data_IF_070863551660
#
_entry.id   IF_070863551660
#
_cell.length_a   1.000
_cell.length_b   1.000
_cell.length_c   1.000
_cell.angle_alpha   90.00
_cell.angle_beta   90.00
_cell.angle_gamma   90.00
#
_symmetry.space_group_name_H-M   'P 1'
#
loop_
_entity.id
_entity.type
_entity.pdbx_description
1 polymer ?
#
# COMPACT_ATOMS: atom_id res chain seq x y z
N UNK A 1 -9.95 8.56 10.59
CA UNK A 1 -9.00 7.39 10.32
C UNK A 1 -10.23 6.17 10.85
N UNK A 2 -10.77 5.04 10.26
CA UNK A 2 -11.60 3.99 10.40
C UNK A 2 -11.05 3.16 11.09
N UNK A 3 -11.49 2.83 12.73
CA UNK A 3 -10.92 1.94 13.90
C UNK A 3 -11.42 0.71 13.08
N UNK A 4 -12.79 0.53 12.57
CA UNK A 4 -13.26 -0.86 12.21
C UNK A 4 -12.20 -1.46 11.10
N UNK A 5 -11.17 -0.99 10.29
CA UNK A 5 -10.92 -1.41 9.65
C UNK A 5 -9.33 -1.99 9.78
N UNK A 6 -9.03 -1.10 11.01
CA UNK A 6 -7.77 -1.62 12.16
C UNK A 6 -7.74 -2.99 12.82
N UNK A 7 -9.32 -2.97 13.05
CA UNK A 7 -10.06 -4.06 13.76
C UNK A 7 -9.95 -5.45 12.92
N UNK A 8 -10.47 -4.87 11.79
CA UNK A 8 -10.28 -5.70 10.77
C UNK A 8 -9.27 -6.80 10.55
N UNK A 9 -8.22 -5.89 10.32
CA UNK A 9 -7.07 -6.04 10.09
C UNK A 9 -6.53 -7.06 11.17
N UNK A 10 -6.90 -6.88 12.36
CA UNK A 10 -6.07 -7.50 13.45
C UNK A 10 -7.25 -8.61 13.37
N UNK A 11 -8.34 -8.63 13.32
CA UNK A 11 -9.40 -10.24 13.21
C UNK A 11 -8.59 -11.02 12.21
N UNK A 12 -8.79 -10.43 10.95
CA UNK A 12 -7.61 -11.60 9.94
C UNK A 12 -6.20 -12.19 10.12
N UNK A 13 -5.98 -11.52 10.77
CA UNK A 13 -4.60 -12.02 11.49
C UNK A 13 -4.17 -12.48 12.89
N UNK A 14 -5.42 -12.22 13.60
CA UNK A 14 -5.62 -13.28 14.91
C UNK A 14 -4.66 -12.52 15.26
N UNK A 15 -4.05 -11.38 15.45
CA UNK A 15 -3.07 -10.71 16.74
C UNK A 15 -3.61 -9.54 16.56
N UNK A 16 -3.93 -9.01 17.78
CA UNK A 16 -4.35 -7.97 18.79
C UNK A 16 -3.37 -7.59 19.97
N UNK A 17 -2.44 -6.02 19.25
CA UNK A 17 -1.66 -5.80 20.38
C UNK A 17 -1.87 -4.62 20.92
N UNK A 18 -2.10 -4.03 22.33
CA UNK A 18 -2.56 -2.80 22.28
C UNK A 18 -1.44 -2.63 23.40
N UNK A 19 -1.09 -1.04 23.09
CA UNK A 19 0.21 -0.24 23.94
C UNK A 19 -0.34 0.60 24.87
N UNK A 20 0.09 0.67 26.05
CA UNK A 20 -0.37 1.57 26.95
C UNK A 20 1.01 2.55 26.12
N UNK A 21 0.30 4.39 25.69
CA UNK A 21 1.65 5.52 24.92
C UNK A 21 1.28 6.28 26.45
N UNK A 22 2.16 7.52 26.47
CA UNK A 22 2.12 8.35 27.37
C UNK A 22 0.42 9.46 27.39
N UNK A 23 0.17 9.61 26.27
CA UNK A 23 -1.18 10.72 25.87
C UNK A 23 -2.30 9.67 24.81
N UNK A 24 -1.68 8.74 24.44
CA UNK A 24 -2.62 8.15 23.45
C UNK A 24 -2.53 6.80 23.85
N UNK A 25 -3.49 5.87 23.18
CA UNK A 25 -3.44 4.12 23.52
C UNK A 25 -2.69 3.59 21.68
N UNK A 26 -2.12 2.92 21.68
CA UNK A 26 -1.96 2.37 20.43
C UNK A 26 -2.00 1.04 20.18
N UNK A 27 -2.75 0.59 18.74
CA UNK A 27 -3.33 -0.77 18.44
C UNK A 27 -2.40 -1.26 17.50
N UNK A 28 -2.01 -2.73 17.52
CA UNK A 28 -1.48 -3.36 16.28
C UNK A 28 -1.31 -4.33 16.37
N UNK A 29 -1.40 -5.01 14.55
CA UNK A 29 -1.90 -6.29 13.96
C UNK A 29 -0.17 -7.08 14.36
N UNK A 30 0.70 -6.77 14.67
CA UNK A 30 2.46 -7.20 14.46
C UNK A 30 2.83 -6.67 13.38
N UNK A 31 2.35 -5.71 12.10
CA UNK A 31 2.85 -5.29 11.35
C UNK A 31 2.65 -3.76 10.96
N UNK A 32 1.78 -3.41 11.24
CA UNK A 32 1.31 -1.76 11.30
C UNK A 32 0.92 -1.55 12.99
N UNK A 33 1.18 -0.42 13.62
CA UNK A 33 0.93 0.40 14.18
C UNK A 33 0.29 1.65 14.55
N UNK A 34 -1.18 1.85 14.90
CA UNK A 34 -2.03 3.06 15.48
C UNK A 34 -2.58 3.69 15.67
N UNK A 35 -2.32 4.96 16.22
CA UNK A 35 -2.82 5.42 17.41
C UNK A 35 -4.05 5.94 17.89
N UNK A 36 -4.78 5.65 18.88
CA UNK A 36 -6.27 5.60 18.63
C UNK A 36 -6.63 6.46 19.19
N UNK A 37 -6.65 7.75 18.47
CA UNK A 37 -6.88 9.34 18.86
C UNK A 37 -8.19 9.68 19.16
N UNK A 38 -8.79 10.54 20.38
CA UNK A 38 -9.90 10.24 20.61
C UNK A 38 -10.95 9.19 20.88
N UNK A 39 -10.10 8.30 20.96
CA UNK A 39 -10.57 7.01 21.81
C UNK A 39 -10.78 6.89 23.32
N UNK A 40 -11.66 5.98 23.91
CA UNK A 40 -11.16 5.61 25.57
C UNK A 40 -10.65 4.54 25.02
N UNK A 41 -9.96 4.60 26.29
CA UNK A 41 -8.65 3.40 26.43
C UNK A 41 -9.75 1.85 26.71
N UNK A 42 -8.75 1.11 25.79
CA UNK A 42 -9.57 -0.17 25.93
C UNK A 42 -8.46 -1.52 26.29
N UNK A 43 -8.95 -2.15 26.72
CA UNK A 43 -8.85 -3.46 27.10
C UNK A 43 -9.07 -4.54 26.43
N UNK A 44 -9.30 -5.84 26.94
CA UNK A 44 -9.72 -7.28 25.84
C UNK A 44 -11.18 -6.82 25.94
N UNK A 45 -11.31 -6.69 27.53
CA UNK A 45 -12.56 -7.25 27.78
C UNK A 45 -13.72 -6.29 26.71
N UNK A 46 -13.48 -4.91 27.02
CA UNK A 46 -13.85 -3.66 26.53
C UNK A 46 -13.86 -3.94 24.71
N UNK A 47 -13.03 -3.87 23.98
CA UNK A 47 -12.56 -4.47 23.03
C UNK A 47 -13.25 -5.13 22.27
N UNK A 48 -13.21 -6.39 22.59
CA UNK A 48 -14.01 -7.36 22.34
C UNK A 48 -16.07 -7.41 22.08
N UNK A 49 -15.92 -6.88 23.38
CA UNK A 49 -17.06 -6.40 23.52
C UNK A 49 -17.88 -4.98 22.55
N UNK A 50 -16.78 -3.88 22.06
CA UNK A 50 -17.50 -3.02 21.76
C UNK A 50 -17.29 -3.32 20.11
N UNK A 51 -16.50 -4.35 19.73
CA UNK A 51 -16.09 -4.82 17.96
C UNK A 51 -16.79 -5.99 17.69
N UNK A 52 -17.89 -6.25 19.02
CA UNK A 52 -18.59 -7.57 18.80
C UNK A 52 -17.85 -9.05 18.07
N UNK A 53 -16.55 -9.30 18.83
CA UNK A 53 -15.87 -10.06 18.51
C UNK A 53 -16.50 -11.47 19.29
N UNK A 54 -16.73 -12.50 18.59
CA UNK A 54 -17.66 -13.21 19.01
C UNK A 54 -16.53 -14.36 20.24
N UNK A 55 -17.06 -15.04 20.70
CA UNK A 55 -16.08 -16.36 21.35
C UNK A 55 -15.19 -17.08 20.36
N UNK A 56 -15.75 -18.06 19.90
CA UNK A 56 -15.43 -18.45 18.45
C UNK A 56 -14.04 -17.89 17.75
N UNK A 57 -14.20 -16.46 17.60
CA UNK A 57 -12.84 -15.57 17.28
C UNK A 57 -12.20 -15.44 17.87
N UNK A 58 -12.65 -15.24 19.33
CA UNK A 58 -11.54 -15.21 20.76
C UNK A 58 -10.68 -15.80 21.02
N UNK A 59 -11.16 -17.42 20.68
CA UNK A 59 -9.76 -18.42 20.19
C UNK A 59 -9.35 -18.60 19.40
N UNK A 60 -9.17 -17.72 18.60
CA UNK A 60 -8.56 -17.33 17.48
C UNK A 60 -7.45 -16.78 17.19
N UNK A 61 -7.48 -15.60 18.57
CA UNK A 61 -6.95 -14.11 18.52
C UNK A 61 -5.69 -14.25 20.24
N UNK A 62 -4.65 -14.20 19.57
CA UNK A 62 -3.67 -13.54 20.17
C UNK A 62 -3.54 -12.35 20.73
N UNK A 63 -4.05 -12.04 21.88
CA UNK A 63 -4.13 -10.76 22.84
C UNK A 63 -3.32 -10.71 23.46
N UNK A 64 -2.61 -9.34 23.47
CA UNK A 64 -1.44 -8.40 24.62
C UNK A 64 -1.67 -7.27 24.74
N UNK A 65 -1.71 -7.03 26.17
CA UNK A 65 -1.61 -5.67 26.41
C UNK A 65 0.08 -5.08 26.90
N UNK A 66 0.50 -4.05 26.35
CA UNK A 66 2.08 -4.01 26.54
C UNK A 66 2.26 -2.53 27.48
N UNK A 67 3.07 -2.65 28.35
CA UNK A 67 2.79 -0.95 29.11
C UNK A 67 3.81 0.06 28.09
N UNK A 68 4.60 -0.63 27.26
CA UNK A 68 5.40 0.00 26.77
C UNK A 68 5.52 -0.24 24.91
N UNK A 69 5.45 1.06 24.42
CA UNK A 69 5.43 0.36 23.01
C UNK A 69 6.98 0.22 22.23
N UNK A 70 7.37 -0.58 21.66
CA UNK A 70 8.92 -1.34 21.11
C UNK A 70 9.66 -0.36 21.03
N UNK A 71 10.56 -0.48 21.34
CA UNK A 71 11.73 0.38 21.67
C UNK A 71 12.61 0.65 20.11
N UNK A 72 11.97 -0.27 19.32
CA UNK A 72 12.97 -0.14 18.08
C UNK A 72 12.11 0.62 16.99
N UNK A 73 11.31 1.40 17.88
CA UNK A 73 10.02 2.04 17.12
C UNK A 73 9.97 3.66 17.38
N UNK A 74 10.47 4.53 16.61
CA UNK A 74 10.42 5.79 17.12
C UNK A 74 8.46 6.25 16.63
N UNK A 75 7.52 6.58 17.86
CA UNK A 75 6.40 6.83 17.70
C UNK A 75 6.18 8.39 17.33
N UNK A 76 7.27 9.50 17.73
CA UNK A 76 6.73 10.80 17.29
C UNK A 76 6.48 11.44 16.52
N UNK A 77 5.89 12.46 16.37
CA UNK A 77 5.43 12.94 15.22
C UNK A 77 6.53 13.62 14.05
N UNK A 78 8.28 13.65 14.85
CA UNK A 78 9.60 14.22 14.52
C UNK A 78 10.23 13.07 14.34
N UNK A 79 11.22 12.21 13.71
CA UNK A 79 12.42 11.73 13.80
C UNK A 79 13.09 12.34 13.13
N UNK A 80 14.36 12.76 13.52
CA UNK A 80 15.70 13.35 13.16
C UNK A 80 15.76 12.39 12.45
N UNK A 81 16.22 12.52 10.97
CA UNK A 81 17.20 11.53 9.47
C UNK A 81 15.85 10.77 8.77
N UNK A 82 14.55 11.36 9.22
CA UNK A 82 13.62 11.07 8.60
C UNK A 82 13.34 11.43 7.20
N UNK A 83 12.98 10.39 5.77
CA UNK A 83 13.24 10.69 5.15
C UNK A 83 11.70 10.72 4.03
N UNK A 84 11.35 11.92 2.87
CA UNK A 84 9.88 11.10 2.48
C UNK A 84 10.25 10.25 1.36
N UNK A 85 9.37 9.64 1.14
CA UNK A 85 9.23 8.59 0.03
C UNK A 85 8.58 9.04 -1.35
N UNK A 86 9.25 8.36 -2.31
CA UNK A 86 8.53 8.41 -3.56
C UNK A 86 7.51 7.37 -3.42
N UNK A 87 6.33 7.64 -3.86
CA UNK A 87 5.48 6.75 -4.33
C UNK A 87 5.93 6.32 -5.36
N UNK A 88 5.79 5.12 -6.11
CA UNK A 88 5.59 4.09 -7.28
C UNK A 88 4.63 4.69 -8.25
N UNK A 89 4.80 4.71 -9.11
CA UNK A 89 3.10 5.15 -10.05
C UNK A 89 2.78 3.42 -10.06
N UNK A 90 3.39 2.53 -10.33
CA UNK A 90 2.54 1.30 -10.43
C UNK A 90 2.54 0.44 -9.09
N UNK A 91 0.78 -0.51 -8.68
CA UNK A 91 0.93 -1.19 -7.76
C UNK A 91 0.60 -2.56 -8.45
N UNK A 92 1.52 -3.44 -7.61
CA UNK A 92 1.19 -4.69 -7.99
C UNK A 92 0.19 -5.68 -7.16
N UNK A 93 -0.35 -5.85 -7.77
CA UNK A 93 -1.14 -6.79 -7.64
C UNK A 93 -0.75 -8.65 -7.57
N UNK A 94 -1.61 -9.20 -6.40
CA UNK A 94 -1.20 -10.83 -6.76
C UNK A 94 -1.62 -11.79 -5.51
N UNK A 95 -2.29 -12.90 -5.40
CA UNK A 95 -2.66 -13.81 -4.40
C UNK A 95 -3.88 -13.09 -2.99
N UNK A 96 -4.29 -11.83 -4.00
CA UNK A 96 -4.88 -11.21 -2.71
C UNK A 96 -4.51 -9.87 -2.34
N UNK A 97 -3.55 -9.76 -2.52
CA UNK A 97 -3.10 -8.41 -2.02
C UNK A 97 -2.51 -7.48 -3.08
N UNK A 98 -2.41 -6.42 -2.92
CA UNK A 98 -2.00 -5.15 -3.29
C UNK A 98 -0.64 -4.40 -2.37
N UNK A 99 0.18 -4.73 -2.98
CA UNK A 99 1.49 -3.84 -2.89
C UNK A 99 2.14 -2.25 -3.77
N UNK A 100 2.55 -1.51 -2.75
CA UNK A 100 2.58 -0.43 -3.69
C UNK A 100 4.03 0.11 -3.39
N UNK A 101 5.12 0.32 -4.23
CA UNK A 101 6.51 0.65 -4.04
C UNK A 101 6.49 1.50 -3.32
N UNK A 102 7.37 1.91 -2.99
CA UNK A 102 8.00 2.91 -2.28
C UNK A 102 9.68 3.32 -2.58
N UNK A 103 10.34 4.37 -2.82
CA UNK A 103 11.81 4.31 -2.93
C UNK A 103 11.96 4.95 -1.44
N UNK A 104 13.23 4.53 -1.30
CA UNK A 104 13.72 4.71 0.48
C UNK A 104 15.50 4.37 0.01
N UNK A 105 15.94 4.71 1.00
CA UNK A 105 17.95 4.83 1.08
C UNK A 105 18.30 3.54 0.66
N UNK A 106 17.23 2.21 1.14
CA UNK A 106 18.04 1.04 0.47
C UNK A 106 17.42 0.77 -0.62
N UNK A 107 16.35 1.03 -1.67
CA UNK A 107 16.04 0.89 -2.85
C UNK A 107 14.79 0.97 -2.44
N UNK A 108 13.93 -0.44 -3.40
CA UNK A 108 12.45 -0.21 -3.30
C UNK A 108 11.51 -1.01 -2.17
N UNK A 109 11.77 -0.78 -1.40
CA UNK A 109 10.10 -1.07 -0.39
C UNK A 109 9.05 -1.03 -0.60
N UNK A 110 8.39 -2.31 -0.09
CA UNK A 110 6.95 -2.44 -0.49
C UNK A 110 6.27 -2.13 0.89
N UNK A 111 4.50 -1.18 0.89
CA UNK A 111 4.13 -1.47 1.57
C UNK A 111 2.42 -1.90 1.23
N UNK A 112 2.04 -3.23 1.93
CA UNK A 112 0.33 -3.90 2.04
C UNK A 112 -0.55 -2.91 1.59
N UNK A 113 -1.34 -2.96 0.66
CA UNK A 113 -1.99 -1.36 0.56
C UNK A 113 -3.27 -1.58 1.72
N UNK A 114 -3.73 -2.63 2.14
CA UNK A 114 -4.88 -2.89 3.35
C UNK A 114 -4.13 -2.33 4.63
N UNK A 115 -2.71 -1.77 4.49
CA UNK A 115 -2.45 -0.70 5.63
C UNK A 115 -2.79 0.22 5.84
N UNK A 116 -3.06 0.62 4.62
CA UNK A 116 -3.21 2.44 4.25
C UNK A 116 -4.61 2.63 4.52
N UNK A 117 -5.53 1.14 3.96
CA UNK A 117 -7.23 1.00 4.24
C UNK A 117 -8.12 2.59 5.30
N UNK A 118 -7.57 1.98 6.77
CA UNK A 118 -8.33 2.88 7.99
C UNK A 118 -7.70 4.11 7.80
N UNK A 119 -6.64 4.40 6.78
CA UNK A 119 -6.35 6.06 6.33
C UNK A 119 -7.42 6.49 5.35
N UNK A 120 -7.85 5.84 4.53
CA UNK A 120 -8.96 6.72 3.68
C UNK A 120 -9.23 8.11 3.53
N UNK A 121 -9.88 8.23 4.67
CA UNK A 121 -10.22 9.90 4.51
C UNK A 121 -9.37 10.61 4.96
N UNK A 122 -7.84 10.34 4.80
CA UNK A 122 -7.03 11.39 4.71
C UNK A 122 -5.72 11.05 3.24
N UNK A 123 -6.28 10.10 2.76
CA UNK A 123 -5.73 9.58 1.72
C UNK A 123 -4.67 10.43 0.40
N UNK A 124 -5.29 11.83 0.55
CA UNK A 124 -4.76 12.85 -0.21
C UNK A 124 -3.78 13.55 0.20
N UNK A 125 -4.04 13.58 1.59
CA UNK A 125 -2.66 14.26 2.51
C UNK A 125 -1.68 13.56 3.05
N UNK A 126 -1.66 12.19 2.74
CA UNK A 126 -1.13 11.44 3.31
C UNK A 126 0.81 11.25 3.10
N UNK A 127 1.40 11.85 3.53
CA UNK A 127 2.91 11.51 3.34
C UNK A 127 3.73 10.19 3.91
N UNK A 128 4.04 9.80 3.13
CA UNK A 128 4.84 8.24 3.54
C UNK A 128 6.48 8.44 3.81
N UNK A 129 7.43 8.34 5.35
CA UNK A 129 8.80 8.83 5.61
C UNK A 129 9.15 7.36 5.96
N UNK A 130 10.40 7.79 5.17
CA UNK A 130 11.05 6.40 5.65
C UNK A 130 11.38 6.32 7.32
N UNK A 131 11.89 5.58 7.85
CA UNK A 131 12.67 5.61 9.48
C UNK A 131 13.08 4.63 9.69
N UNK A 132 14.60 5.07 10.37
CA UNK A 132 15.22 3.68 10.88
C UNK A 132 15.61 3.72 11.70
N UNK A 133 14.74 1.84 12.69
CA UNK A 133 14.75 1.52 14.26
C UNK A 133 16.18 1.17 14.49
N UNK A 134 16.25 0.55 15.49
CA UNK A 134 17.40 -0.14 16.08
C UNK A 134 17.58 -1.03 14.98
N UNK A 135 19.08 -1.59 14.71
CA UNK A 135 20.05 -2.11 14.07
C UNK A 135 19.51 -2.14 12.54
N UNK A 136 18.90 -1.04 12.13
CA UNK A 136 19.24 0.03 11.03
C UNK A 136 17.93 -0.78 10.04
N UNK A 137 17.08 -1.45 10.75
CA UNK A 137 15.62 -1.65 10.06
C UNK A 137 14.73 -0.67 9.82
N UNK A 138 14.56 -0.51 8.58
CA UNK A 138 13.85 0.71 7.76
C UNK A 138 12.22 0.16 8.15
N UNK A 139 11.11 0.70 8.80
CA UNK A 139 9.86 1.43 8.68
C UNK A 139 9.32 2.49 8.23
N UNK A 140 7.89 2.54 7.56
CA UNK A 140 7.47 3.37 7.17
C UNK A 140 6.44 4.16 8.24
N UNK A 141 6.71 5.17 8.21
CA UNK A 141 6.05 6.73 9.46
C UNK A 141 4.97 7.02 8.31
N UNK A 142 3.65 6.57 8.41
CA UNK A 142 2.61 7.77 7.43
C UNK A 142 1.85 8.77 8.19
N UNK A 143 2.34 10.03 7.82
CA UNK A 143 1.69 10.89 8.55
C UNK A 143 1.09 12.09 7.64
N UNK A 144 0.16 13.01 8.45
CA UNK A 144 -0.58 14.04 7.72
C UNK A 144 -0.46 15.46 8.66
N UNK A 145 0.41 16.04 7.42
CA UNK A 145 1.19 17.42 7.95
C UNK A 145 2.04 16.52 9.18
N UNK A 146 2.09 17.15 10.15
CA UNK A 146 3.43 16.84 11.26
C UNK A 146 2.60 15.94 12.14
N UNK A 147 1.00 15.08 11.72
CA UNK A 147 0.93 14.60 12.74
C UNK A 147 1.10 12.40 11.96
N UNK A 148 1.70 12.06 12.87
CA UNK A 148 1.74 10.41 12.88
C UNK A 148 0.10 9.95 12.92
N UNK A 149 0.04 9.25 11.95
CA UNK A 149 -1.00 8.33 11.32
C UNK A 149 -1.18 6.79 11.97
N UNK A 150 0.28 6.29 11.25
CA UNK A 150 0.21 4.89 11.62
C UNK A 150 1.69 4.40 11.31
N UNK A 151 2.41 3.47 11.93
CA UNK A 151 3.77 2.82 11.69
C UNK A 151 3.14 1.83 11.28
N UNK A 152 3.84 1.35 9.65
CA UNK A 152 3.78 0.58 8.70
C UNK A 152 5.41 -0.58 8.99
N UNK A 153 6.01 -1.75 8.64
CA UNK A 153 6.67 -2.25 8.12
C UNK A 153 6.64 -2.62 6.96
N UNK A 154 7.77 -2.57 6.07
CA UNK A 154 8.18 -2.95 5.21
C UNK A 154 7.42 -4.50 4.35
N UNK A 155 6.67 -4.44 3.71
CA UNK A 155 6.22 -6.00 3.06
C UNK A 155 7.22 -6.67 2.25
N UNK A 156 7.64 -7.57 2.93
CA UNK A 156 9.02 -8.24 1.82
C UNK A 156 8.79 -9.22 0.77
N UNK A 157 8.25 -8.42 -0.56
CA UNK A 157 8.44 -8.88 -1.40
C UNK A 157 9.30 -9.65 -2.56
N UNK A 158 10.76 -9.03 -2.32
CA UNK A 158 11.78 -8.95 -2.95
C UNK A 158 12.57 -10.36 -3.10
N UNK A 159 12.19 -11.01 -4.05
CA UNK A 159 13.52 -12.61 -4.09
C UNK A 159 13.52 -12.39 -5.67
N UNK A 160 14.47 -13.38 -5.88
CA UNK A 160 14.76 -13.78 -7.08
C UNK A 160 13.70 -14.09 -8.08
N UNK A 161 12.62 -14.66 -7.75
CA UNK A 161 11.62 -15.24 -8.18
C UNK A 161 10.94 -14.07 -8.96
N UNK A 162 10.63 -13.06 -7.63
CA UNK A 162 10.13 -11.76 -7.99
C UNK A 162 10.54 -10.72 -9.26
N UNK A 163 11.55 -10.37 -9.25
CA UNK A 163 12.69 -9.60 -9.59
C UNK A 163 12.72 -10.56 -11.25
N UNK A 164 12.85 -11.51 -11.08
CA UNK A 164 12.75 -12.12 -12.53
C UNK A 164 11.30 -12.23 -13.14
N UNK A 165 10.53 -12.46 -12.31
CA UNK A 165 8.84 -12.16 -12.93
C UNK A 165 8.69 -10.79 -13.54
N UNK A 166 9.36 -10.04 -12.35
CA UNK A 166 9.06 -8.57 -13.33
C UNK A 166 10.16 -8.31 -14.91
N UNK A 167 11.71 -9.03 -14.81
CA UNK A 167 12.21 -8.96 -15.80
C UNK A 167 11.60 -9.60 -16.94
N UNK A 168 10.87 -10.83 -17.16
CA UNK A 168 10.11 -11.54 -17.98
C UNK A 168 9.03 -10.21 -18.49
N UNK A 169 8.02 -10.36 -17.80
CA UNK A 169 6.53 -9.09 -17.47
C UNK A 169 7.23 -7.71 -18.36
N UNK A 170 8.06 -7.44 -18.18
CA UNK A 170 9.06 -6.08 -18.69
C UNK A 170 9.61 -5.96 -20.34
N UNK A 171 10.21 -7.58 -20.42
CA UNK A 171 10.28 -7.77 -21.90
C UNK A 171 8.84 -8.11 -23.01
N UNK A 172 7.96 -8.76 -22.26
CA UNK A 172 6.56 -9.17 -23.04
C UNK A 172 6.03 -7.87 -23.23
N UNK A 173 5.87 -6.83 -22.38
CA UNK A 173 5.32 -5.67 -22.52
C UNK A 173 6.17 -4.72 -23.69
N UNK A 174 7.12 -4.95 -23.83
CA UNK A 174 8.32 -4.41 -24.66
C UNK A 174 8.06 -4.98 -26.05
N UNK A 175 7.53 -6.35 -26.14
CA UNK A 175 7.42 -6.89 -27.38
C UNK A 175 6.07 -6.29 -27.92
N UNK A 176 4.76 -6.10 -26.84
CA UNK A 176 3.54 -6.31 -26.87
C UNK A 176 3.85 -4.48 -27.68
N UNK A 177 4.29 -3.84 -26.72
CA UNK A 177 4.43 -2.20 -27.48
C UNK A 177 5.09 -2.02 -28.52
N UNK A 178 5.93 -2.99 -29.25
CA UNK A 178 6.54 -2.91 -30.54
C UNK A 178 5.61 -2.77 -31.73
N UNK A 179 4.81 -4.07 -31.35
CA UNK A 179 3.99 -5.11 -32.26
C UNK A 179 2.86 -3.37 -32.37
N UNK A 180 2.12 -3.31 -31.00
CA UNK A 180 0.86 -2.00 -31.75
C UNK A 180 1.70 -1.07 -32.28
N UNK A 181 2.92 -0.41 -32.07
CA UNK A 181 3.46 0.78 -32.99
C UNK A 181 3.42 -0.08 -34.16
N UNK A 182 3.94 -0.63 -34.79
CA UNK A 182 3.79 -1.06 -35.58
C UNK A 182 2.71 -1.15 -36.86
N UNK A 183 1.34 -1.78 -35.87
CA UNK A 183 0.44 -2.03 -36.65
C UNK A 183 -0.24 -0.37 -36.65
N UNK A 184 -0.17 0.72 -35.95
CA UNK A 184 -0.34 1.90 -35.64
C UNK A 184 -0.15 2.79 -36.96
N UNK A 185 1.14 2.01 -37.25
CA UNK A 185 2.18 3.27 -38.44
C UNK A 185 1.59 2.11 -39.61
N UNK A 186 1.42 1.10 -39.93
CA UNK A 186 0.36 0.36 -40.87
C UNK A 186 -0.89 0.81 -41.03
N UNK A 187 -1.75 0.87 -40.44
CA UNK A 187 -2.96 1.79 -40.81
C UNK A 187 -3.11 3.17 -41.05
N UNK A 188 -2.02 4.06 -40.36
CA UNK A 188 -1.35 5.20 -41.02
C UNK A 188 -1.32 5.10 -42.25
N UNK A 189 -0.57 4.12 -42.52
CA UNK A 189 -0.29 4.13 -43.95
C UNK A 189 -1.09 4.12 -45.38
N UNK A 190 -2.04 3.03 -44.66
CA UNK A 190 -2.95 2.88 -45.62
C UNK A 190 -3.91 3.63 -45.50
N UNK A 191 -4.20 4.67 -44.56
CA UNK A 191 -5.01 5.58 -44.90
C UNK A 191 -4.49 6.72 -45.67
N UNK A 192 -3.11 6.49 -46.02
CA UNK A 192 -2.84 8.05 -47.14
C UNK A 192 -3.03 7.44 -48.47
N UNK A 193 -2.91 5.92 -48.34
CA UNK A 193 -2.83 5.84 -49.74
C UNK A 193 -4.28 5.10 -50.27
N UNK A 194 -4.77 5.27 -49.45
CA UNK A 194 -6.65 4.95 -49.04
C UNK A 194 -7.71 5.67 -50.15
N UNK A 195 -7.58 6.88 -50.57
CA UNK A 195 -8.49 8.20 -50.92
C UNK A 195 -7.75 8.31 -52.58
N UNK A 196 -7.13 7.01 -52.72
CA UNK A 196 -8.01 6.89 -54.43
C UNK A 196 -9.12 6.74 -54.92
N UNK A 197 -10.14 6.76 -54.80
CA UNK A 197 -11.02 6.84 -55.56
C UNK A 197 -11.48 6.87 -57.03
N UNK A 198 -11.24 5.99 -57.93
CA UNK A 198 -11.57 5.93 -59.31
C UNK A 198 -12.42 6.44 -59.54
N UNK A 199 -12.96 7.85 -59.92
CA UNK A 199 -14.03 8.61 -60.64
C UNK A 199 -13.96 7.60 -62.08
N UNK A 200 -15.04 6.79 -62.31
CA UNK A 200 -15.33 6.31 -63.39
C UNK A 200 -16.34 7.37 -64.43
N UNK A 201 -15.64 7.54 -65.49
CA UNK A 201 -16.63 8.83 -66.22
C UNK A 201 -18.11 8.02 -66.61
N UNK A 202 -19.10 8.64 -66.20
CA UNK A 202 -20.29 8.58 -66.72
C UNK A 202 -20.18 9.02 -68.37
N UNK A 203 -20.16 7.85 -69.12
CA UNK A 203 -20.71 7.87 -70.28
C UNK A 203 -22.12 8.54 -70.61
N UNK A 204 -22.51 9.70 -71.19
CA UNK A 204 -23.71 10.50 -71.51
C UNK A 204 -23.81 9.62 -72.66
N UNK A 205 -24.86 8.99 -73.47
CA UNK A 205 -25.23 8.39 -74.78
C UNK A 205 -26.56 8.84 -75.11
N UNK A 206 -27.24 9.27 -76.16
CA UNK A 206 -28.25 10.41 -76.87
C UNK A 206 -28.91 9.28 -76.67
#
# INVERSE_FOLDING_TARGET
>A
MKIKKIIDLCKKRGIFRLYAGESVQWISDGCALYPLYNLPEFDEETLYRVFDITEKQQDKISFRYELHLPSAICIDDYMQGEALCEKGTMVIGGGGKNIIPFKTSQGVLFIDEKYLAPLEDTRDYIEVYERTGEGGRIYFAIKSGFMLLAIVLPYDAISELFVNGLKELSQQCEIALFNKRTQEKQAEQQTIFGTGEEKTPTEEVE
#
